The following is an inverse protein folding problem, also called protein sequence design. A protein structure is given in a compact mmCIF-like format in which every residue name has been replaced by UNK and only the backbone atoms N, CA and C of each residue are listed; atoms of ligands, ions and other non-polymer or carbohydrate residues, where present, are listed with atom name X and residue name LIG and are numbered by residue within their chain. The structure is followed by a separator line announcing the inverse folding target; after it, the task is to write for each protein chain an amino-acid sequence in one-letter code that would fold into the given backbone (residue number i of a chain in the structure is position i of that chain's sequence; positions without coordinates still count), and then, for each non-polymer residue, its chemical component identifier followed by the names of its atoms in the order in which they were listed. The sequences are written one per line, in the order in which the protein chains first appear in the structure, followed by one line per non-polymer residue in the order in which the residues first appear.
data_IF_426642425319
#
_entry.id   IF_426642425319
#
_cell.length_a   1.000
_cell.length_b   1.000
_cell.length_c   1.000
_cell.angle_alpha   90.00
_cell.angle_beta   90.00
_cell.angle_gamma   90.00
#
_symmetry.space_group_name_H-M   'P 1'
#
loop_
_entity.id
_entity.type
_entity.pdbx_description
1 polymer ?
#
# COMPACT_ATOMS: atom_id res chain seq x y z
N UNK A 1 -9.64 0.57 10.99
CA UNK A 1 -9.59 -0.20 9.87
C UNK A 1 -8.43 1.47 8.51
N UNK A 2 -7.19 0.94 8.69
CA UNK A 2 -6.58 2.11 8.78
C UNK A 2 -6.93 2.10 6.55
N UNK A 3 -7.31 1.43 6.00
CA UNK A 3 -7.33 1.23 4.67
C UNK A 3 -8.11 2.97 4.01
N UNK A 4 -9.17 3.20 4.92
CA UNK A 4 -9.90 4.16 4.70
C UNK A 4 -9.40 5.57 5.53
N UNK A 5 -8.59 5.89 6.24
CA UNK A 5 -8.19 6.83 6.71
C UNK A 5 -7.51 7.59 6.10
N UNK A 6 -7.24 8.86 6.27
CA UNK A 6 -6.07 9.70 5.44
C UNK A 6 -5.14 9.16 6.14
N UNK A 7 -3.78 9.16 5.06
CA UNK A 7 -2.66 8.99 5.92
C UNK A 7 -2.56 11.05 6.09
N UNK A 8 -2.01 10.83 7.02
CA UNK A 8 -1.51 12.41 7.96
C UNK A 8 -0.11 12.61 8.37
N UNK A 9 0.11 11.04 8.84
CA UNK A 9 1.33 11.25 9.64
C UNK A 9 2.84 10.37 9.10
N UNK A 10 3.86 10.40 9.17
CA UNK A 10 4.30 9.22 8.53
C UNK A 10 4.62 8.21 9.35
N UNK A 11 4.35 7.44 10.39
CA UNK A 11 3.69 6.32 11.19
C UNK A 11 2.17 5.75 10.60
N UNK A 12 1.61 6.64 10.31
CA UNK A 12 0.09 6.38 9.84
C UNK A 12 0.60 5.52 7.98
N UNK A 13 1.66 6.10 7.18
CA UNK A 13 2.05 5.99 6.34
C UNK A 13 2.52 4.46 6.57
N UNK A 14 3.76 4.18 7.44
CA UNK A 14 4.29 2.85 7.57
C UNK A 14 3.33 1.86 8.47
N UNK A 15 2.40 2.27 8.78
CA UNK A 15 1.49 1.79 9.34
C UNK A 15 0.80 0.79 7.84
N UNK A 16 0.28 1.75 7.14
CA UNK A 16 -0.56 1.37 5.88
C UNK A 16 0.44 0.24 4.65
N UNK A 17 1.49 0.71 4.88
CA UNK A 17 2.39 -0.18 3.72
C UNK A 17 2.74 -1.20 4.50
N UNK A 18 2.90 -1.59 5.90
CA UNK A 18 2.96 -2.60 6.48
C UNK A 18 2.21 -3.49 6.02
N UNK A 19 0.73 -2.97 6.65
CA UNK A 19 -0.81 -3.95 6.84
C UNK A 19 -1.10 -3.90 5.38
N UNK A 20 -1.19 -3.18 4.35
CA UNK A 20 -1.28 -3.46 2.85
C UNK A 20 -0.08 -4.38 2.51
N UNK A 21 1.16 -4.94 2.81
CA UNK A 21 1.83 -5.53 2.17
C UNK A 21 1.58 -7.06 3.04
N UNK A 22 1.40 -7.03 4.50
CA UNK A 22 0.53 -8.51 4.61
C UNK A 22 -0.51 -8.81 4.00
N UNK A 23 -1.31 -7.88 3.48
CA UNK A 23 -2.64 -8.54 2.83
C UNK A 23 -2.26 -8.77 1.53
N UNK A 24 -1.40 -8.11 0.84
CA UNK A 24 -0.79 -8.78 -0.17
C UNK A 24 -0.09 -10.27 -0.25
N UNK A 25 0.84 -10.06 0.56
CA UNK A 25 1.57 -11.54 0.98
C UNK A 25 -0.10 -12.63 1.17
N UNK A 26 -0.61 -12.12 2.32
CA UNK A 26 -2.11 -13.06 1.92
C UNK A 26 -2.52 -13.64 0.83
N UNK A 27 -2.93 -12.77 0.40
CA UNK A 27 -3.40 -13.58 -0.94
C UNK A 27 -2.22 -13.71 -2.17
N UNK A 28 -1.12 -13.82 -2.04
CA UNK A 28 -0.08 -13.99 -3.11
C UNK A 28 0.02 -15.73 -2.12
N UNK A 29 -0.12 -16.11 -1.00
CA UNK A 29 -0.24 -17.37 -0.06
C UNK A 29 -1.75 -18.05 -0.81
N UNK A 30 -2.52 -17.45 -0.46
CA UNK A 30 -3.97 -17.94 -1.52
C UNK A 30 -3.73 -18.24 -2.78
N UNK A 31 -3.11 -17.52 -3.67
CA UNK A 31 -3.08 -17.48 -4.97
C UNK A 31 -2.11 -18.97 -5.23
N UNK A 32 -1.16 -19.24 -4.27
CA UNK A 32 -0.05 -19.93 -4.60
C UNK A 32 -0.79 -21.20 -4.43
N UNK A 33 -1.51 -21.49 -3.28
CA UNK A 33 -2.13 -22.55 -2.74
C UNK A 33 -3.48 -23.05 -4.08
N UNK A 34 -4.00 -22.24 -4.27
CA UNK A 34 -5.16 -22.14 -5.59
C UNK A 34 -4.12 -22.98 -6.77
N UNK A 35 -3.24 -22.18 -6.97
CA UNK A 35 -2.32 -22.52 -8.48
C UNK A 35 -1.69 -24.12 -8.23
N UNK A 36 -1.01 -24.56 -6.53
CA UNK A 36 -0.73 -25.88 -6.71
C UNK A 36 -1.48 -26.79 -7.18
N UNK A 37 -2.84 -26.68 -6.60
CA UNK A 37 -3.80 -27.50 -6.42
C UNK A 37 -5.18 -27.49 -7.97
N UNK A 38 -5.15 -26.47 -9.15
CA UNK A 38 -5.96 -26.18 -9.93
C UNK A 38 -5.15 -25.60 -11.22
N UNK A 39 -4.56 -24.23 -10.82
CA UNK A 39 -4.24 -23.44 -11.94
C UNK A 39 -2.42 -23.22 -11.44
N UNK A 40 -1.79 -23.92 -12.11
CA UNK A 40 -0.34 -24.04 -12.00
C UNK A 40 0.55 -22.14 -12.53
N UNK A 41 -0.10 -22.05 -13.60
CA UNK A 41 0.17 -20.87 -14.38
C UNK A 41 -0.40 -19.34 -12.70
N UNK A 42 -0.97 -19.83 -12.08
CA UNK A 42 -0.68 -18.80 -10.98
C UNK A 42 -0.09 -18.40 -9.99
N UNK A 43 0.83 -20.07 -10.13
CA UNK A 43 2.14 -19.63 -9.34
C UNK A 43 2.72 -18.53 -9.59
N UNK A 44 3.26 -18.40 -10.71
CA UNK A 44 4.26 -17.11 -11.40
C UNK A 44 3.71 -16.09 -10.58
N UNK A 45 2.07 -15.53 -10.82
CA UNK A 45 1.38 -14.48 -10.49
C UNK A 45 1.82 -14.53 -9.04
N UNK A 46 1.22 -15.12 -8.45
CA UNK A 46 1.71 -15.39 -6.42
C UNK A 46 3.08 -15.18 -6.29
N UNK A 47 3.86 -15.34 -6.86
CA UNK A 47 5.41 -15.22 -6.70
C UNK A 47 5.75 -13.98 -6.73
N UNK A 48 5.28 -13.22 -7.91
CA UNK A 48 5.58 -11.63 -8.43
C UNK A 48 4.77 -10.59 -7.26
N UNK A 49 3.74 -11.34 -6.97
CA UNK A 49 2.98 -10.64 -5.92
C UNK A 49 3.84 -10.28 -4.83
N UNK A 50 4.24 -11.56 -4.15
CA UNK A 50 4.77 -12.02 -2.96
C UNK A 50 5.93 -10.93 -2.63
N UNK A 51 6.93 -10.99 -4.26
CA UNK A 51 8.48 -10.39 -3.88
C UNK A 51 8.17 -8.94 -4.35
N UNK A 52 6.93 -8.64 -5.11
CA UNK A 52 6.84 -7.03 -4.77
C UNK A 52 5.97 -6.73 -3.27
N UNK A 53 5.44 -7.12 -2.99
CA UNK A 53 4.96 -7.07 -1.50
C UNK A 53 6.22 -6.85 -0.61
N UNK A 54 7.07 -7.76 -0.49
CA UNK A 54 8.06 -7.85 0.08
C UNK A 54 9.31 -6.86 0.10
N UNK A 55 9.00 -6.55 -1.36
CA UNK A 55 9.60 -5.07 -1.63
C UNK A 55 9.62 -3.97 -0.94
N UNK A 56 8.15 -3.85 -1.48
CA UNK A 56 7.12 -2.08 -0.86
C UNK A 56 7.24 -2.41 0.84
N UNK A 57 7.33 -3.16 1.51
CA UNK A 57 7.34 -3.50 2.91
C UNK A 57 8.77 -3.02 3.21
N UNK A 58 10.37 -3.37 2.54
CA UNK A 58 11.31 -3.60 3.25
C UNK A 58 12.19 -2.53 2.33
N UNK A 59 11.80 -1.67 1.56
CA UNK A 59 12.63 -1.39 0.44
C UNK A 59 11.55 0.30 0.34
N UNK A 60 10.54 0.41 0.62
CA UNK A 60 9.54 1.37 0.72
C UNK A 60 9.16 2.11 -0.74
N UNK A 61 9.59 1.01 -1.84
CA UNK A 61 10.35 1.38 -2.99
C UNK A 61 8.59 1.98 -4.00
N UNK A 62 8.86 3.21 -3.90
CA UNK A 62 8.32 3.98 -5.20
C UNK A 62 7.53 3.12 -6.43
N UNK A 63 8.54 2.34 -7.17
CA UNK A 63 8.79 1.49 -8.40
C UNK A 63 7.78 -0.15 -7.86
N UNK A 64 8.15 -0.40 -6.78
CA UNK A 64 7.89 -1.59 -6.64
C UNK A 64 6.07 -1.29 -5.98
N UNK A 65 5.68 -0.36 -5.68
CA UNK A 65 3.83 0.16 -5.58
C UNK A 65 3.48 0.24 -6.64
N UNK A 66 4.24 1.05 -7.59
CA UNK A 66 3.40 1.36 -9.02
C UNK A 66 3.09 0.11 -9.83
N UNK A 67 4.22 -0.91 -9.62
CA UNK A 67 4.25 -2.10 -10.30
C UNK A 67 3.06 -3.22 -9.18
N UNK A 68 2.91 -3.50 -8.22
CA UNK A 68 1.72 -3.69 -7.57
C UNK A 68 0.54 -2.99 -7.92
N UNK A 69 0.68 -2.02 -8.61
CA UNK A 69 -0.87 -1.24 -9.22
C UNK A 69 -1.04 -1.82 -10.57
N UNK A 70 -0.42 -2.04 -11.48
CA UNK A 70 -0.51 -2.12 -12.61
C UNK A 70 -0.49 -3.77 -12.42
N UNK A 71 -0.28 -4.59 -11.68
CA UNK A 71 -0.14 -6.16 -11.48
C UNK A 71 -1.74 -6.38 -10.86
N UNK A 72 -1.92 -5.62 -9.77
CA UNK A 72 -3.17 -5.56 -9.39
C UNK A 72 -4.46 -5.00 -10.39
N UNK A 73 -4.47 -3.64 -11.06
CA UNK A 73 -5.22 -3.34 -12.21
C UNK A 73 -5.26 -4.47 -13.18
N UNK A 74 -4.23 -5.36 -13.69
CA UNK A 74 -4.47 -6.54 -14.79
C UNK A 74 -5.41 -7.37 -13.98
N UNK A 75 -5.40 -7.94 -13.30
CA UNK A 75 -6.11 -9.06 -12.37
C UNK A 75 -7.50 -8.53 -12.21
N UNK A 76 -8.16 -7.24 -11.90
CA UNK A 76 -8.88 -6.97 -11.86
C UNK A 76 -9.71 -6.85 -13.24
N UNK A 77 -8.85 -6.61 -14.16
CA UNK A 77 -9.48 -6.80 -15.58
C UNK A 77 -9.61 -8.14 -15.97
N UNK A 78 -8.63 -8.68 -15.49
CA UNK A 78 -9.10 -10.36 -16.10
C UNK A 78 -10.52 -11.00 -15.41
N UNK A 79 -10.53 -10.89 -13.80
CA UNK A 79 -11.44 -10.84 -13.35
C UNK A 79 -12.67 -10.43 -13.94
N UNK A 80 -13.18 -9.04 -13.87
CA UNK A 80 -14.44 -8.87 -14.90
C UNK A 80 -14.31 -9.21 -16.32
N UNK A 81 -13.23 -9.25 -17.27
CA UNK A 81 -12.92 -10.49 -18.34
C UNK A 81 -13.75 -11.84 -18.06
N UNK A 82 -13.99 -12.28 -16.96
CA UNK A 82 -13.53 -13.51 -16.29
C UNK A 82 -15.78 -13.76 -15.83
N UNK A 83 -15.93 -12.55 -15.06
CA UNK A 83 -16.97 -12.21 -14.37
C UNK A 83 -18.45 -12.07 -16.07
N UNK A 84 -17.87 -11.01 -16.78
CA UNK A 84 -18.90 -11.38 -18.07
C UNK A 84 -19.02 -12.70 -18.94
N UNK A 85 -18.05 -13.50 -18.85
CA UNK A 85 -18.13 -14.95 -19.57
C UNK A 85 -17.39 -14.93 -20.30
N UNK A 86 -16.34 -13.99 -20.51
CA UNK A 86 -15.62 -13.40 -21.96
C UNK A 86 -14.37 -14.62 -21.79
N UNK A 87 -13.81 -14.77 -20.48
CA UNK A 87 -12.75 -16.28 -20.28
C UNK A 87 -13.13 -16.86 -18.91
N UNK A 88 -13.09 -18.07 -18.97
CA UNK A 88 -13.57 -18.82 -17.77
C UNK A 88 -12.11 -19.77 -17.29
N UNK A 89 -11.10 -18.47 -16.98
CA UNK A 89 -9.72 -18.95 -16.49
C UNK A 89 -10.02 -17.83 -14.93
N UNK A 90 -10.40 -18.85 -13.68
CA UNK A 90 -9.80 -18.15 -12.56
C UNK A 90 -10.14 -17.27 -12.16
N UNK A 91 -10.66 -17.09 -10.58
CA UNK A 91 -11.42 -15.67 -9.88
C UNK A 91 -12.33 -15.06 -10.46
N UNK A 92 -13.38 -15.69 -9.59
CA UNK A 92 -15.02 -14.94 -9.29
C UNK A 92 -15.27 -13.79 -8.34
N UNK A 93 -14.16 -13.89 -7.75
CA UNK A 93 -14.20 -12.93 -6.98
C UNK A 93 -13.96 -11.12 -7.41
N UNK A 94 -14.77 -10.37 -7.75
CA UNK A 94 -14.93 -9.37 -8.42
C UNK A 94 -14.39 -8.24 -7.27
N UNK A 95 -15.22 -8.43 -6.02
CA UNK A 95 -15.27 -7.64 -4.90
C UNK A 95 -14.14 -7.86 -4.34
N UNK A 96 -13.13 -8.68 -4.57
CA UNK A 96 -11.65 -9.06 -3.85
C UNK A 96 -10.62 -8.10 -4.48
N UNK A 97 -10.86 -8.30 -5.69
CA UNK A 97 -10.22 -7.63 -6.09
C UNK A 97 -9.99 -5.75 -6.91
N UNK A 98 -11.36 -5.27 -6.63
CA UNK A 98 -11.58 -4.14 -6.43
C UNK A 98 -11.00 -3.17 -4.81
N UNK A 99 -11.31 -4.41 -3.99
CA UNK A 99 -10.52 -3.92 -2.52
C UNK A 99 -8.84 -3.81 -2.64
N UNK A 100 -8.60 -5.10 -3.30
CA UNK A 100 -6.55 -5.31 -3.91
C UNK A 100 -6.68 -3.85 -4.74
N UNK A 101 -7.30 -3.78 -5.50
CA UNK A 101 -7.16 -1.97 -6.35
C UNK A 101 -7.03 -1.22 -5.57
N UNK A 102 -7.81 -0.57 -4.86
CA UNK A 102 -7.87 0.22 -3.96
C UNK A 102 -6.79 0.86 -3.12
N UNK A 103 -6.73 -0.68 -2.42
CA UNK A 103 -5.01 -1.14 -1.31
C UNK A 103 -4.12 -0.43 -2.01
N UNK A 104 -3.69 -0.96 -3.25
CA UNK A 104 -2.55 -0.89 -3.69
C UNK A 104 -1.94 0.82 -4.42
N UNK A 105 -3.44 1.27 -4.54
CA UNK A 105 -3.15 2.87 -4.79
C UNK A 105 -2.89 3.67 -3.80
N UNK A 106 -3.83 3.26 -2.46
CA UNK A 106 -3.12 3.72 -1.54
C UNK A 106 -2.14 3.49 -0.73
N UNK A 107 -1.13 2.00 -1.20
CA UNK A 107 0.20 1.88 -0.70
C UNK A 107 1.06 2.97 -2.12
N UNK A 108 0.52 2.91 -2.90
CA UNK A 108 1.75 3.74 -3.94
C UNK A 108 1.34 5.53 -2.80
N UNK A 109 0.54 6.00 -2.76
CA UNK A 109 0.07 7.21 -2.11
C UNK A 109 1.21 7.60 -0.80
N UNK A 110 1.27 6.03 -0.15
CA UNK A 110 1.73 5.61 1.27
C UNK A 110 3.53 6.39 1.11
N UNK A 111 3.79 5.73 -0.29
CA UNK A 111 5.60 5.27 -0.69
C UNK A 111 5.87 7.18 -0.94
N UNK A 112 4.97 7.54 -1.84
CA UNK A 112 5.15 9.13 -1.93
C UNK A 112 5.41 10.04 -1.00
N UNK A 113 4.57 9.98 0.26
CA UNK A 113 4.05 10.71 1.48
C UNK A 113 5.41 10.00 2.36
N UNK A 114 5.74 8.90 2.23
CA UNK A 114 6.93 8.27 2.93
C UNK A 114 8.90 9.70 2.45
N UNK A 115 8.30 9.57 1.08
CA UNK A 115 9.90 10.31 0.27
C UNK A 115 9.52 12.08 0.31
N UNK A 116 8.37 12.44 0.84
CA UNK A 116 8.46 13.97 0.96
C UNK A 116 9.37 14.11 2.30
N UNK A 117 10.10 15.39 2.24
CA UNK A 117 10.60 15.50 3.59
C UNK A 117 9.25 16.37 4.30
N UNK A 118 9.41 16.21 5.75
CA UNK A 118 8.29 17.14 6.63
C UNK A 118 8.84 18.32 6.26
N UNK A 119 8.17 19.25 6.42
CA UNK A 119 8.52 20.73 7.14
C UNK A 119 9.19 20.46 8.51
N UNK A 120 10.11 21.39 9.05
CA UNK A 120 10.52 20.76 10.52
C UNK A 120 9.14 21.18 11.28
N UNK A 121 9.65 20.38 12.48
CA UNK A 121 8.18 20.68 12.91
C UNK A 121 8.18 22.44 13.69
N UNK A 122 6.98 22.86 13.58
CA UNK A 122 7.25 24.16 13.94
C UNK A 122 7.44 24.43 15.04
N UNK A 123 8.99 24.38 15.31
CA UNK A 123 8.97 24.79 16.73
C UNK A 123 8.21 26.21 17.11
N UNK A 124 7.87 25.65 18.52
CA UNK A 124 6.65 26.89 18.86
C UNK A 124 7.78 27.60 19.20
N UNK A 125 7.07 29.18 18.77
CA UNK A 125 7.62 30.38 19.30
C UNK A 125 8.71 30.23 20.77
N UNK A 126 9.38 30.18 20.85
CA UNK A 126 9.87 30.37 21.97
C UNK A 126 9.58 31.19 22.85
N UNK A 127 8.78 30.55 23.70
CA UNK A 127 8.19 32.09 24.65
C UNK A 127 9.30 32.16 25.82
N UNK A 128 10.08 33.02 25.64
CA UNK A 128 11.00 33.73 26.23
C UNK A 128 10.14 34.56 26.42
N UNK A 129 10.15 35.01 28.02
CA UNK A 129 9.33 36.26 28.78
C UNK A 129 10.03 37.52 28.17
N UNK A 130 9.09 38.46 28.21
CA UNK A 130 9.12 39.49 28.45
C UNK A 130 9.61 39.69 30.54
N UNK A 131 10.79 39.88 30.63
CA UNK A 131 11.16 40.12 31.89
C UNK A 131 11.48 41.28 31.81
N UNK A 132 10.85 42.33 32.58
CA UNK A 132 11.12 44.01 32.74
C UNK A 132 12.74 44.85 32.78
N UNK A 133 12.50 45.93 31.92
CA UNK A 133 13.29 46.52 32.26
C UNK A 133 13.04 47.11 33.68
N UNK A 134 14.00 47.09 35.25
CA UNK A 134 13.32 47.65 35.99
C UNK A 134 15.30 48.91 36.22
N UNK A 135 15.25 49.84 35.87
CA UNK A 135 16.30 50.69 36.56
C UNK A 135 17.57 51.14 37.22
N UNK A 136 18.41 51.88 36.61
CA UNK A 136 19.28 52.51 37.60
C UNK A 136 19.51 52.58 38.74
N UNK A 137 21.07 52.36 38.74
CA UNK A 137 21.39 53.05 39.85
C UNK A 137 23.25 52.76 39.84
#
# INVERSE_FOLDING_TARGET
MALFSRIETREDALKLLRDGSIAFLVLAGLQALIGVFIAPGMLLDAAIVAVLALIIWKAQSRVGALALVLLTGAEAVITVLNRIGAMSSGGSNVFLAIIMLILSIRLVEATFRLARPQPPARRAPAMIGSGGRSTAR
#
